data_IF_050008871735
#
_entry.id   IF_050008871735
#
_cell.length_a   1.000
_cell.length_b   1.000
_cell.length_c   1.000
_cell.angle_alpha   90.00
_cell.angle_beta   90.00
_cell.angle_gamma   90.00
#
_symmetry.space_group_name_H-M   'P 1'
#
loop_
_entity.id
_entity.type
_entity.pdbx_description
1 polymer ?
#
# COMPACT_ATOMS: atom_id res chain seq x y z
N UNK A 1 -3.20 -17.59 -22.53
CA UNK A 1 -2.38 -18.01 -22.22
C UNK A 1 -2.50 -18.74 -20.99
N UNK A 2 -2.18 -19.85 -20.79
CA UNK A 2 -2.58 -20.00 -18.97
C UNK A 2 -1.15 -19.29 -18.07
N UNK A 3 -2.03 -18.43 -17.00
CA UNK A 3 -1.08 -17.58 -16.41
C UNK A 3 -0.78 -18.57 -15.50
N UNK A 4 0.40 -18.83 -14.98
CA UNK A 4 0.86 -19.79 -14.55
C UNK A 4 0.78 -18.40 -13.06
N UNK A 5 -0.22 -18.98 -12.26
CA UNK A 5 -1.03 -17.83 -10.89
C UNK A 5 0.10 -18.78 -9.58
N UNK A 6 1.16 -19.49 -9.67
CA UNK A 6 1.99 -19.55 -8.49
C UNK A 6 2.01 -18.61 -7.79
N UNK A 7 2.34 -19.15 -6.51
CA UNK A 7 2.48 -17.56 -5.28
C UNK A 7 4.18 -17.75 -5.51
N UNK A 8 4.63 -16.88 -4.57
CA UNK A 8 5.86 -16.47 -4.77
C UNK A 8 6.57 -17.56 -4.18
N UNK A 9 7.46 -18.21 -4.45
CA UNK A 9 8.44 -19.41 -4.05
C UNK A 9 8.60 -19.51 -2.37
N UNK A 10 8.78 -18.46 -2.32
CA UNK A 10 9.20 -18.10 -0.38
C UNK A 10 8.20 -16.58 0.11
N UNK A 11 7.04 -17.01 0.61
CA UNK A 11 5.92 -15.85 0.79
C UNK A 11 6.51 -15.97 2.19
N UNK A 12 6.85 -16.37 2.71
CA UNK A 12 7.26 -16.17 4.32
C UNK A 12 8.81 -15.48 4.87
N UNK A 13 9.55 -15.55 3.70
CA UNK A 13 10.97 -15.16 4.07
C UNK A 13 10.79 -13.71 3.66
N UNK A 14 10.13 -13.54 2.28
CA UNK A 14 9.97 -11.91 1.69
C UNK A 14 9.08 -11.26 2.91
N UNK A 15 8.42 -11.59 3.56
CA UNK A 15 7.12 -10.95 4.30
C UNK A 15 7.77 -9.64 5.19
N UNK A 16 7.72 -8.13 4.81
CA UNK A 16 8.28 -7.27 5.38
C UNK A 16 7.79 -7.36 7.18
N UNK A 17 8.85 -7.49 8.17
CA UNK A 17 8.38 -6.87 9.27
C UNK A 17 9.11 -5.66 10.40
N UNK A 18 8.39 -4.44 9.56
CA UNK A 18 8.31 -3.31 9.82
C UNK A 18 8.53 -2.75 11.44
N UNK A 19 9.17 -2.53 12.19
CA UNK A 19 8.95 -1.80 13.16
C UNK A 19 8.18 -0.50 13.03
N UNK A 20 6.89 -0.88 14.34
CA UNK A 20 5.99 0.22 14.02
C UNK A 20 6.10 1.17 14.83
N UNK A 21 6.04 2.74 13.98
CA UNK A 21 6.11 4.06 14.62
C UNK A 21 5.42 3.90 15.64
N UNK A 22 6.01 4.65 16.85
CA UNK A 22 5.28 5.36 18.17
C UNK A 22 5.48 6.45 18.47
N UNK A 23 4.44 6.99 19.23
CA UNK A 23 4.25 8.53 19.23
C UNK A 23 5.18 8.21 21.24
N UNK A 24 4.99 9.74 21.23
CA UNK A 24 5.81 10.23 22.55
C UNK A 24 4.92 9.49 24.19
N UNK A 25 4.04 9.11 23.82
CA UNK A 25 3.28 8.17 24.63
C UNK A 25 2.96 6.63 24.38
N UNK A 26 3.63 6.14 23.33
CA UNK A 26 4.28 4.82 23.38
C UNK A 26 3.01 4.03 22.08
N UNK A 27 1.67 5.33 22.18
CA UNK A 27 0.87 4.67 21.12
C UNK A 27 1.52 4.90 19.35
N UNK A 28 1.06 3.58 18.88
CA UNK A 28 1.10 3.56 17.15
C UNK A 28 0.61 4.87 16.82
N UNK A 29 1.96 5.67 15.57
CA UNK A 29 1.06 6.78 15.18
C UNK A 29 2.08 6.32 13.27
N UNK A 30 1.23 6.59 12.63
CA UNK A 30 1.34 6.44 11.36
C UNK A 30 1.04 7.58 10.08
N UNK A 31 0.89 8.55 11.38
CA UNK A 31 0.72 10.26 10.78
C UNK A 31 2.19 10.93 10.44
N UNK A 32 2.07 11.04 9.11
CA UNK A 32 3.31 11.15 7.80
C UNK A 32 3.66 12.62 8.33
N UNK A 33 4.64 13.17 8.35
CA UNK A 33 5.54 14.59 8.82
C UNK A 33 6.52 14.20 7.37
N UNK A 34 6.05 15.32 6.55
CA UNK A 34 6.58 15.28 5.03
C UNK A 34 8.47 15.79 5.02
N UNK A 35 8.33 16.74 6.27
CA UNK A 35 9.79 17.79 6.53
C UNK A 35 10.45 16.81 6.97
N UNK A 36 9.71 15.59 7.69
CA UNK A 36 10.98 14.60 8.18
C UNK A 36 11.59 13.30 7.07
N UNK A 37 10.21 13.34 6.11
CA UNK A 37 11.03 12.30 5.04
C UNK A 37 12.20 11.83 4.51
N UNK A 38 12.80 11.12 4.47
CA UNK A 38 14.07 10.33 3.97
C UNK A 38 14.27 10.97 2.57
N UNK A 39 15.32 11.00 1.74
CA UNK A 39 16.00 11.18 0.80
C UNK A 39 16.08 10.27 0.06
N UNK A 40 15.48 9.44 -1.08
CA UNK A 40 15.86 8.38 -1.87
C UNK A 40 16.43 8.34 -3.08
N UNK A 41 17.21 7.17 -3.68
CA UNK A 41 17.33 7.47 -5.28
C UNK A 41 16.25 7.35 -5.92
N UNK A 42 16.87 8.48 -6.95
CA UNK A 42 15.01 8.57 -8.06
C UNK A 42 14.15 7.24 -8.43
N UNK A 43 15.49 6.32 -8.33
CA UNK A 43 14.67 4.88 -8.39
C UNK A 43 13.12 4.47 -7.85
N UNK A 44 14.00 4.49 -6.43
CA UNK A 44 12.94 4.04 -5.07
C UNK A 44 12.01 4.88 -5.16
N UNK A 45 12.07 6.54 -5.44
CA UNK A 45 11.23 7.77 -5.46
C UNK A 45 10.45 7.24 -6.57
N UNK A 46 10.68 6.93 -7.48
CA UNK A 46 9.36 6.41 -9.05
C UNK A 46 8.65 4.75 -8.44
N UNK A 47 9.29 4.15 -7.62
CA UNK A 47 8.58 2.70 -6.77
C UNK A 47 7.50 3.56 -6.01
N UNK A 48 7.70 4.22 -5.25
CA UNK A 48 6.95 5.10 -4.25
C UNK A 48 5.65 5.46 -4.78
N UNK A 49 6.34 6.60 -6.22
CA UNK A 49 5.18 7.09 -6.46
C UNK A 49 3.90 6.24 -7.55
N UNK A 50 4.28 5.32 -8.16
CA UNK A 50 4.02 4.24 -8.87
C UNK A 50 3.08 3.77 -7.52
N UNK A 51 3.12 2.79 -6.28
CA UNK A 51 2.53 2.67 -5.41
C UNK A 51 1.21 3.99 -5.55
N UNK A 52 1.39 5.15 -4.88
CA UNK A 52 0.71 6.24 -4.79
C UNK A 52 -0.18 6.27 -5.59
N UNK A 53 0.08 6.21 -6.99
CA UNK A 53 -0.57 6.73 -8.57
C UNK A 53 -1.76 5.19 -7.92
N UNK A 54 -1.60 4.13 -7.37
CA UNK A 54 -2.36 2.73 -7.24
C UNK A 54 -3.64 3.23 -6.25
N UNK A 55 -3.08 3.79 -5.34
CA UNK A 55 -3.91 4.41 -4.24
C UNK A 55 -4.83 5.21 -4.83
N UNK A 56 -4.52 6.06 -5.55
CA UNK A 56 -4.85 7.28 -6.31
C UNK A 56 -5.65 6.62 -7.16
N UNK A 57 -6.58 5.58 -7.15
CA UNK A 57 -6.72 4.94 -8.48
C UNK A 57 -6.83 4.96 -9.90
N UNK A 58 -5.11 5.74 -10.04
CA UNK A 58 -4.81 5.14 -11.39
C UNK A 58 -4.42 4.27 -11.75
N UNK A 59 -4.51 2.91 -11.52
CA UNK A 59 -3.97 1.69 -12.04
C UNK A 59 -3.69 1.59 -13.43
N UNK A 60 -2.78 1.63 -13.88
CA UNK A 60 -2.62 1.39 -15.56
C UNK A 60 -1.43 0.26 -15.61
N UNK A 61 -1.34 -0.22 -16.97
CA UNK A 61 -0.22 -1.29 -17.11
C UNK A 61 1.34 -1.36 -16.57
N UNK A 62 1.87 0.37 -16.46
CA UNK A 62 2.54 0.67 -16.32
C UNK A 62 3.26 1.12 -14.76
N UNK A 63 1.94 1.57 -14.01
CA UNK A 63 2.54 1.15 -12.72
C UNK A 63 2.23 0.21 -11.73
N UNK A 64 1.46 -1.11 -12.27
CA UNK A 64 1.54 -2.06 -12.18
C UNK A 64 3.01 -3.26 -12.39
N UNK A 65 3.71 -2.84 -13.76
CA UNK A 65 5.13 -3.33 -13.39
C UNK A 65 6.14 -2.82 -12.55
N UNK A 66 5.86 -2.35 -11.48
CA UNK A 66 6.32 -1.67 -10.56
C UNK A 66 6.67 -3.45 -9.42
N UNK A 67 5.50 -4.17 -9.35
CA UNK A 67 5.75 -5.63 -8.73
C UNK A 67 6.34 -6.52 -9.41
N UNK A 68 6.86 -7.19 -8.94
CA UNK A 68 7.15 -8.92 -9.85
C UNK A 68 5.64 -9.56 -9.84
N UNK A 69 6.02 -10.68 -10.95
CA UNK A 69 5.31 -11.57 -11.53
C UNK A 69 4.40 -12.19 -10.29
N UNK A 70 5.49 -12.54 -8.98
CA UNK A 70 4.67 -13.45 -8.08
C UNK A 70 4.63 -12.42 -6.87
N UNK A 71 4.63 -11.08 -6.90
CA UNK A 71 4.35 -10.60 -5.48
C UNK A 71 2.95 -10.96 -5.01
N UNK A 72 3.25 -10.29 -3.86
CA UNK A 72 2.34 -10.54 -2.50
C UNK A 72 2.42 -9.14 -1.98
N UNK A 73 0.70 -9.00 -2.28
CA UNK A 73 -0.09 -7.68 -1.21
C UNK A 73 -1.26 -8.22 -0.15
N UNK A 74 -0.69 -7.84 1.12
CA UNK A 74 -1.65 -7.90 2.28
C UNK A 74 -1.20 -6.32 3.20
N UNK A 75 -3.26 -6.35 3.05
CA UNK A 75 -3.52 -5.90 3.81
C UNK A 75 -4.75 -6.41 4.59
N UNK A 76 -5.36 -5.29 5.71
CA UNK A 76 -6.06 -5.84 6.94
C UNK A 76 -7.36 -6.41 6.02
N UNK A 77 -7.83 -6.84 5.36
CA UNK A 77 -8.82 -7.02 4.47
C UNK A 77 -8.88 -7.64 3.05
N UNK A 78 -7.39 -7.63 2.89
CA UNK A 78 -7.07 -8.18 1.10
C UNK A 78 -5.49 -9.22 1.29
N UNK A 79 -5.84 -10.36 1.20
CA UNK A 79 -4.29 -11.33 0.81
C UNK A 79 -4.23 -11.18 -0.64
N UNK A 80 -3.45 -10.79 -1.24
CA UNK A 80 -2.88 -11.40 -2.86
C UNK A 80 -1.75 -12.06 -3.40
N UNK A 81 -1.40 -13.19 -4.27
CA UNK A 81 -0.17 -13.77 -3.79
C UNK A 81 0.28 -13.73 -5.27
N UNK A 82 -0.15 -13.13 -6.31
CA UNK A 82 0.43 -12.55 -7.79
C UNK A 82 -0.38 -11.20 -8.20
N UNK A 83 0.78 -10.73 -8.70
CA UNK A 83 0.51 -9.45 -9.33
C UNK A 83 -0.69 -9.62 -10.38
N UNK A 84 -1.33 -10.48 -10.81
CA UNK A 84 -2.55 -10.48 -11.60
C UNK A 84 -3.68 -10.07 -10.53
N UNK A 85 -3.75 -11.24 -8.82
CA UNK A 85 -4.84 -10.74 -8.07
C UNK A 85 -4.63 -9.06 -7.28
N UNK A 86 -3.18 -8.73 -7.62
CA UNK A 86 -2.52 -7.51 -7.17
C UNK A 86 -3.94 -6.47 -8.42
N UNK A 87 -3.08 -6.14 -9.21
CA UNK A 87 -4.05 -5.82 -10.34
C UNK A 87 -5.87 -6.03 -10.19
N UNK A 88 -6.30 -6.86 -9.49
CA UNK A 88 -7.93 -6.76 -9.65
C UNK A 88 -8.43 -5.90 -8.39
N UNK A 89 -7.53 -5.56 -7.39
CA UNK A 89 -7.50 -4.91 -6.42
C UNK A 89 -7.48 -3.48 -6.85
N UNK A 90 -6.72 -3.13 -7.43
CA UNK A 90 -6.38 -1.61 -7.43
C UNK A 90 -7.47 -1.46 -9.30
N UNK A 91 -7.50 -1.73 -9.75
CA UNK A 91 -8.16 -1.68 -10.47
C UNK A 91 -9.81 -1.73 -10.57
N UNK A 92 -10.15 -2.49 -9.18
CA UNK A 92 -11.50 -2.06 -8.37
C UNK A 92 -11.41 -0.87 -7.89
N UNK A 93 -10.73 -0.22 -7.06
CA UNK A 93 -10.90 0.85 -6.47
C UNK A 93 -11.70 2.11 -6.92
N UNK A 94 -11.74 2.01 -8.40
CA UNK A 94 -12.30 3.41 -8.71
C UNK A 94 -13.90 3.15 -9.08
N UNK A 95 -14.32 1.98 -8.82
CA UNK A 95 -15.69 1.78 -8.94
C UNK A 95 -16.31 1.80 -7.69
N UNK A 96 -15.66 1.81 -6.46
CA UNK A 96 -15.95 1.66 -5.17
C UNK A 96 -16.34 3.39 -4.48
N UNK A 97 -15.08 4.15 -5.37
CA UNK A 97 -14.46 5.37 -4.52
C UNK A 97 -14.90 6.49 -5.85
N UNK A 98 -15.48 7.56 -5.71
CA UNK A 98 -15.61 8.52 -6.30
C UNK A 98 -14.55 9.76 -6.39
N UNK A 99 -13.79 9.50 -5.52
CA UNK A 99 -12.05 10.01 -4.87
C UNK A 99 -11.51 9.52 -4.32
N UNK A 100 -10.08 9.06 -4.95
CA UNK A 100 -8.97 8.26 -4.06
C UNK A 100 -7.74 9.94 -3.98
N UNK A 101 -7.29 10.30 -2.92
CA UNK A 101 -6.57 11.18 -2.61
C UNK A 101 -5.33 10.82 -1.87
N UNK A 102 -3.86 11.17 -1.99
CA UNK A 102 -2.96 11.29 -1.04
C UNK A 102 -2.57 12.52 -0.63
N UNK A 103 -2.95 12.59 0.46
CA UNK A 103 -2.72 13.91 1.25
C UNK A 103 -0.95 13.82 1.63
N UNK A 104 -0.49 12.82 2.46
CA UNK A 104 0.73 12.89 3.05
C UNK A 104 1.39 12.20 2.94
N UNK A 105 2.96 12.15 2.46
CA UNK A 105 3.89 10.71 2.75
C UNK A 105 4.95 11.09 3.68
N UNK A 106 5.70 9.96 4.48
CA UNK A 106 6.94 10.37 5.11
C UNK A 106 7.56 8.87 4.88
N UNK A 107 8.87 9.18 4.41
CA UNK A 107 9.51 7.89 3.58
C UNK A 107 10.37 7.70 5.28
N UNK A 108 10.27 6.82 6.06
CA UNK A 108 11.07 6.34 7.29
C UNK A 108 12.18 5.18 7.43
N UNK A 109 12.18 4.58 6.36
CA UNK A 109 13.02 3.75 5.93
C UNK A 109 13.43 3.11 4.76
N UNK A 110 14.53 3.21 3.92
CA UNK A 110 15.08 2.68 2.84
C UNK A 110 16.09 2.16 2.46
N UNK A 111 16.28 0.52 2.90
CA UNK A 111 17.72 -0.36 3.21
C UNK A 111 17.82 -1.29 1.79
N UNK A 112 19.19 -1.99 1.62
CA UNK A 112 19.10 -2.41 0.33
C UNK A 112 17.85 -3.14 0.14
N UNK A 113 17.12 -3.85 0.60
CA UNK A 113 15.82 -4.52 0.20
C UNK A 113 14.05 -4.06 0.53
N UNK A 114 14.48 -2.96 1.00
CA UNK A 114 13.06 -2.35 2.06
C UNK A 114 12.98 -0.89 1.38
N UNK A 115 11.56 -0.66 1.50
CA UNK A 115 11.21 0.58 1.33
C UNK A 115 9.80 0.84 1.93
N UNK A 116 10.35 1.81 3.12
CA UNK A 116 8.99 2.26 3.89
C UNK A 116 8.86 3.79 4.45
N UNK A 117 7.07 3.70 4.02
CA UNK A 117 6.89 4.85 4.31
C UNK A 117 5.71 5.07 5.01
N UNK A 118 5.24 6.39 5.65
CA UNK A 118 3.68 6.73 6.77
C UNK A 118 3.12 7.30 5.58
N UNK A 119 2.01 7.04 4.83
CA UNK A 119 0.89 8.34 4.02
C UNK A 119 -0.77 8.36 4.83
N UNK A 120 -1.10 9.32 4.53
CA UNK A 120 -2.22 9.48 4.97
C UNK A 120 -3.30 9.79 3.60
N UNK A 121 -4.01 8.81 3.21
CA UNK A 121 -4.90 8.53 2.10
C UNK A 121 -6.36 8.91 2.13
N UNK A 122 -7.23 9.74 1.77
CA UNK A 122 -8.35 9.83 1.43
C UNK A 122 -9.36 9.30 0.71
N UNK A 123 -10.12 8.52 1.29
CA UNK A 123 -11.32 7.66 0.54
C UNK A 123 -12.79 8.40 0.04
N UNK A 124 -13.16 8.67 -0.54
CA UNK A 124 -14.32 9.00 -0.91
C UNK A 124 -15.28 8.27 -1.68
N UNK A 125 -16.43 7.46 -1.10
CA UNK A 125 -17.33 6.89 -2.02
C UNK A 125 -18.03 7.54 -2.59
N UNK A 126 -18.38 6.29 -3.63
CA UNK A 126 -19.47 6.50 -4.75
C UNK A 126 -20.92 6.79 -4.24
N UNK A 127 -21.78 7.05 -4.46
CA UNK A 127 -22.98 7.69 -4.18
C UNK A 127 -23.49 7.98 -3.04
N UNK A 128 -22.50 8.15 -1.79
CA UNK A 128 -22.82 8.75 -0.82
C UNK A 128 -22.23 9.53 0.19
N UNK A 129 -21.57 10.50 -1.19
CA UNK A 129 -20.58 11.84 -0.63
C UNK A 129 -19.48 11.84 0.17
N UNK A 130 -19.66 10.64 1.46
CA UNK A 130 -18.79 10.54 2.55
C UNK A 130 -17.57 9.84 2.55
N UNK A 131 -16.35 11.21 2.71
CA UNK A 131 -15.29 10.57 2.99
C UNK A 131 -14.63 10.40 4.44
N UNK A 132 -13.53 9.61 4.22
CA UNK A 132 -12.89 8.81 5.33
C UNK A 132 -10.76 9.08 4.66
N UNK A 133 -9.97 9.59 6.16
CA UNK A 133 -8.89 9.76 5.50
C UNK A 133 -8.46 8.65 6.48
N UNK A 134 -7.53 7.84 6.19
CA UNK A 134 -6.55 6.70 6.72
C UNK A 134 -5.39 6.92 6.72
N UNK A 135 -4.41 6.50 8.13
CA UNK A 135 -3.24 6.62 7.86
C UNK A 135 -2.69 5.14 8.17
N UNK A 136 -1.91 4.85 7.04
CA UNK A 136 -0.78 3.69 6.94
C UNK A 136 0.59 4.11 6.89
N UNK A 137 0.87 2.50 7.51
CA UNK A 137 2.93 2.17 7.22
C UNK A 137 1.97 1.13 5.74
N UNK A 138 3.36 1.93 5.05
CA UNK A 138 3.34 1.01 3.60
C UNK A 138 4.66 0.25 3.81
N UNK A 139 4.62 -0.91 3.78
CA UNK A 139 6.50 -1.56 3.89
C UNK A 139 6.39 -2.13 2.69
N UNK A 140 7.28 -1.96 1.86
CA UNK A 140 8.03 -3.05 0.56
C UNK A 140 9.18 -3.88 0.75
N UNK A 141 8.72 -4.87 0.47
CA UNK A 141 10.07 -5.42 -0.07
C UNK A 141 10.41 -5.48 -1.37
N UNK A 142 11.79 -5.46 -1.49
CA UNK A 142 11.97 -5.35 -2.81
C UNK A 142 13.27 -6.42 -3.38
N UNK A 143 13.25 -7.11 -4.42
CA UNK A 143 14.34 -7.35 -5.28
C UNK A 143 14.86 -7.16 -6.67
N UNK A 144 16.22 -7.48 -6.67
CA UNK A 144 16.60 -6.94 -7.64
C UNK A 144 17.93 -6.12 -7.20
N UNK A 145 18.56 -5.60 -8.43
CA UNK A 145 19.60 -4.20 -8.16
C UNK A 145 18.80 -2.71 -8.86
N UNK A 146 19.41 -1.53 -8.20
CA UNK A 146 18.94 -0.16 -8.51
C UNK A 146 19.39 -0.37 -10.09
N UNK A 147 18.52 0.34 -10.88
CA UNK A 147 17.39 0.80 -10.99
C UNK A 147 15.91 0.09 -11.30
N UNK A 148 16.74 -1.30 -10.92
CA UNK A 148 15.41 -2.51 -11.82
C UNK A 148 14.90 -3.18 -10.87
N UNK A 149 14.91 -2.77 -9.20
CA UNK A 149 14.38 -3.30 -8.08
C UNK A 149 13.06 -3.31 -8.74
N UNK A 150 12.17 -4.64 -7.92
CA UNK A 150 11.05 -4.87 -7.87
C UNK A 150 10.27 -5.48 -6.85
N UNK A 151 9.05 -4.95 -6.26
CA UNK A 151 8.63 -5.19 -5.22
C UNK A 151 7.69 -6.55 -5.32
N UNK A 152 8.55 -7.31 -4.36
CA UNK A 152 7.93 -8.79 -4.39
C UNK A 152 6.93 -9.32 -2.79
N UNK A 153 7.01 -8.30 -2.11
CA UNK A 153 5.89 -8.15 -1.05
C UNK A 153 5.81 -6.28 -0.51
N UNK A 154 4.18 -6.33 -0.61
CA UNK A 154 3.72 -4.98 -0.32
C UNK A 154 2.39 -5.30 0.93
N UNK A 155 3.26 -4.46 2.04
CA UNK A 155 2.78 -4.93 3.45
C UNK A 155 1.72 -3.32 3.60
N UNK A 156 0.60 -3.28 3.46
CA UNK A 156 -0.58 -2.13 4.25
C UNK A 156 -0.68 -1.76 5.32
N UNK A 157 -0.42 -1.57 6.49
CA UNK A 157 -0.91 -1.80 7.59
C UNK A 157 -1.51 -0.27 8.11
N UNK A 158 -2.37 -0.50 8.23
CA UNK A 158 -3.85 0.93 8.70
C UNK A 158 -3.34 1.11 10.55
N UNK A 159 -3.66 2.21 10.69
CA UNK A 159 -3.95 2.70 12.10
C UNK A 159 -5.05 2.05 12.76
N UNK A 160 -4.71 1.18 14.34
CA UNK A 160 -5.70 0.30 15.02
C UNK A 160 -7.14 1.43 15.27
N UNK A 161 -7.11 2.96 14.92
CA UNK A 161 -8.28 3.61 15.36
C UNK A 161 -9.20 3.91 14.08
N UNK A 162 -8.26 3.60 12.66
CA UNK A 162 -8.96 3.69 11.29
C UNK A 162 -9.82 2.14 11.16
N UNK A 163 -9.48 0.79 12.14
CA UNK A 163 -9.99 -0.11 12.34
C UNK A 163 -10.98 -0.38 13.38
N UNK A 164 -11.44 0.67 13.82
CA UNK A 164 -12.96 0.68 14.63
C UNK A 164 -13.97 0.55 14.26
N UNK A 165 -15.48 0.25 14.85
CA UNK A 165 -16.48 -0.14 14.17
C UNK A 165 -17.51 0.84 13.63
N UNK A 166 -17.05 2.01 13.64
CA UNK A 166 -16.65 3.05 12.72
C UNK A 166 -16.37 3.07 11.47
N UNK A 167 -15.40 2.71 11.35
CA UNK A 167 -14.59 3.43 10.01
C UNK A 167 -14.63 2.49 8.57
N UNK A 168 -13.90 2.60 7.68
CA UNK A 168 -13.86 1.93 6.31
C UNK A 168 -14.28 0.81 6.60
N UNK A 169 -13.80 0.04 7.24
CA UNK A 169 -14.13 -1.69 7.34
C UNK A 169 -15.59 -1.93 7.96
N UNK A 170 -16.30 -1.25 8.39
CA UNK A 170 -17.51 -1.03 8.99
C UNK A 170 -18.66 -0.87 7.59
N UNK A 171 -18.25 0.53 6.64
CA UNK A 171 -19.16 0.65 5.66
C UNK A 171 -18.83 -0.47 4.66
N UNK A 172 -17.59 -0.52 4.20
CA UNK A 172 -17.64 -2.33 3.01
C UNK A 172 -18.66 -2.81 3.60
N UNK A 173 -18.34 -3.60 4.88
CA UNK A 173 -19.39 -4.40 5.25
C UNK A 173 -20.93 -4.21 4.81
N UNK A 174 -21.36 -2.64 4.82
CA UNK A 174 -22.79 -2.60 4.91
C UNK A 174 -23.16 -2.47 3.44
N UNK A 175 -22.05 -1.94 2.38
CA UNK A 175 -21.62 -2.25 0.85
C UNK A 175 -22.12 -3.66 0.70
N UNK A 176 -21.27 -4.01 1.09
CA UNK A 176 -21.23 -5.96 0.81
C UNK A 176 -22.56 -6.56 1.11
N UNK A 177 -23.63 -6.25 2.37
CA UNK A 177 -24.59 -6.75 2.63
C UNK A 177 -25.90 -6.55 2.24
#
# INVERSE_FOLDING_TARGET
MPSSTSPHPDQRGVEPHPTRPRDTAGAVDYTPHPEKSLQVSPSRRAIQQRIINLYCGQASEENMQVYAEKAVYDDPFSYCDTRYKIAGQWYGLPKLFSKLESLATEITASTDHELIWKQTHKYTFAGIHMSKSVNSLVSLRLEGKEPHEKVVYHKDMWNEKDYSHEGLGALMKKLNG
#
